data_IF_912809736897
#
_entry.id   IF_912809736897
#
_cell.length_a   1.000
_cell.length_b   1.000
_cell.length_c   1.000
_cell.angle_alpha   90.00
_cell.angle_beta   90.00
_cell.angle_gamma   90.00
#
_symmetry.space_group_name_H-M   'P 1'
#
loop_
_entity.id
_entity.type
_entity.pdbx_description
1 polymer ?
#
# COMPACT_ATOMS: atom_id res chain seq x y z
N UNK A 1 32.40 -2.37 -13.13
CA UNK A 1 30.88 -2.45 -12.72
C UNK A 1 30.69 -2.37 -14.45
N UNK A 2 30.10 -3.20 -14.87
CA UNK A 2 29.94 -2.70 -16.72
C UNK A 2 29.21 -1.67 -16.78
N UNK A 3 29.03 -0.96 -17.54
CA UNK A 3 28.35 0.40 -17.82
C UNK A 3 27.58 -0.06 -19.16
N UNK A 4 26.05 -0.34 -19.37
CA UNK A 4 25.23 -0.36 -20.69
C UNK A 4 24.99 1.09 -21.08
N UNK A 5 25.07 0.43 -22.42
CA UNK A 5 24.78 2.46 -23.27
C UNK A 5 23.79 1.80 -24.30
N UNK A 6 22.25 2.46 -23.50
CA UNK A 6 21.19 2.30 -24.50
C UNK A 6 20.77 3.67 -25.16
N UNK A 7 20.31 3.43 -26.63
CA UNK A 7 20.51 4.65 -27.48
C UNK A 7 19.16 5.41 -26.92
N UNK A 8 18.08 5.34 -26.16
CA UNK A 8 17.32 5.95 -25.71
C UNK A 8 16.84 5.66 -24.07
N UNK A 9 16.23 6.78 -23.61
CA UNK A 9 15.48 6.42 -22.41
C UNK A 9 14.94 5.09 -22.16
N UNK A 10 13.46 4.79 -23.01
CA UNK A 10 12.66 4.58 -22.78
C UNK A 10 13.44 2.86 -22.82
N UNK A 11 14.90 2.93 -23.76
CA UNK A 11 15.19 1.34 -23.96
C UNK A 11 15.96 1.09 -22.26
N UNK A 12 16.86 2.08 -21.48
CA UNK A 12 17.02 2.12 -20.57
C UNK A 12 15.97 1.83 -19.16
N UNK A 13 14.55 2.83 -19.83
CA UNK A 13 13.84 1.77 -18.89
C UNK A 13 13.05 1.07 -18.49
N UNK A 14 12.87 0.27 -19.72
CA UNK A 14 13.16 -0.88 -20.27
C UNK A 14 13.33 -2.14 -19.85
N UNK A 15 14.92 -2.14 -19.93
CA UNK A 15 15.99 -2.93 -19.33
C UNK A 15 16.59 -3.00 -17.84
N UNK A 16 15.12 -2.12 -17.06
CA UNK A 16 14.77 -1.93 -15.56
C UNK A 16 13.67 -3.18 -14.96
N UNK A 17 13.09 -3.58 -16.59
CA UNK A 17 12.22 -4.40 -16.16
C UNK A 17 12.46 -5.95 -15.69
N UNK A 18 12.07 -6.79 -15.33
CA UNK A 18 11.63 -8.15 -15.13
C UNK A 18 11.61 -8.61 -16.92
N UNK A 19 11.88 -9.94 -16.67
CA UNK A 19 11.54 -10.72 -17.91
C UNK A 19 9.93 -11.16 -17.41
N UNK A 20 8.64 -11.36 -18.57
CA UNK A 20 7.85 -12.26 -18.30
C UNK A 20 7.75 -13.71 -17.90
N UNK A 21 6.95 -13.72 -16.77
CA UNK A 21 7.28 -15.50 -16.08
C UNK A 21 8.63 -15.39 -14.92
N UNK A 22 9.34 -14.30 -14.77
CA UNK A 22 10.36 -13.78 -13.79
C UNK A 22 9.72 -14.23 -12.24
N UNK A 23 10.15 -15.27 -11.47
CA UNK A 23 9.40 -15.87 -10.31
C UNK A 23 10.00 -14.53 -9.07
N UNK A 24 10.75 -13.63 -9.31
CA UNK A 24 10.93 -12.29 -8.78
C UNK A 24 10.26 -11.24 -8.80
N UNK A 25 9.49 -11.18 -9.80
CA UNK A 25 8.43 -10.63 -10.00
C UNK A 25 6.81 -10.68 -8.92
N UNK A 26 6.55 -11.95 -8.68
CA UNK A 26 5.71 -12.21 -7.32
C UNK A 26 6.45 -11.54 -6.26
N UNK A 27 7.60 -12.02 -5.82
CA UNK A 27 8.55 -11.51 -4.63
C UNK A 27 8.63 -10.25 -4.36
N UNK A 28 8.83 -9.06 -5.29
CA UNK A 28 9.06 -7.99 -5.70
C UNK A 28 7.82 -7.40 -5.42
N UNK A 29 6.38 -7.63 -5.66
CA UNK A 29 5.16 -7.30 -5.80
C UNK A 29 4.83 -7.53 -4.38
N UNK A 30 4.97 -8.63 -3.68
CA UNK A 30 4.51 -8.80 -2.37
C UNK A 30 5.34 -8.03 -1.20
N UNK A 31 6.99 -7.83 -1.36
CA UNK A 31 7.53 -7.06 -0.66
C UNK A 31 6.95 -5.39 -0.97
N UNK A 32 6.83 -4.98 -2.06
CA UNK A 32 6.19 -3.72 -2.56
C UNK A 32 4.43 -3.65 -0.92
N UNK A 33 3.67 -4.65 -1.08
CA UNK A 33 2.67 -4.59 -0.69
C UNK A 33 2.50 -4.51 0.77
N UNK A 34 3.91 -5.28 1.26
CA UNK A 34 4.05 -5.03 2.76
C UNK A 34 4.41 -3.81 2.96
N UNK A 35 5.68 -3.18 2.23
CA UNK A 35 5.72 -1.67 2.47
C UNK A 35 4.69 -0.63 2.74
N UNK A 36 3.82 -0.93 2.03
CA UNK A 36 2.86 0.02 1.44
C UNK A 36 1.49 -0.28 2.77
N UNK A 37 1.28 -1.31 3.45
CA UNK A 37 0.53 -1.53 4.48
C UNK A 37 1.36 -1.00 5.70
N UNK A 38 3.04 -0.59 5.77
CA UNK A 38 2.95 0.25 7.15
C UNK A 38 2.74 1.72 6.83
N UNK A 39 2.38 1.78 5.48
CA UNK A 39 2.61 3.26 5.06
C UNK A 39 1.19 3.63 4.94
N UNK A 40 0.02 3.26 4.48
CA UNK A 40 -1.31 3.26 4.12
C UNK A 40 -2.18 3.21 5.17
N UNK A 41 -2.65 4.15 6.21
CA UNK A 41 -4.15 3.45 7.56
C UNK A 41 -5.05 2.34 6.76
N UNK A 42 -5.00 1.60 7.82
CA UNK A 42 -5.87 0.64 7.35
C UNK A 42 -7.62 1.08 7.07
N UNK A 43 -7.64 -0.04 5.88
CA UNK A 43 -8.50 0.44 4.80
C UNK A 43 -9.82 0.40 5.95
N UNK A 44 -10.13 0.93 5.95
CA UNK A 44 -11.67 1.63 6.58
C UNK A 44 -12.64 0.83 5.76
N UNK A 45 -13.37 -0.80 5.98
CA UNK A 45 -14.48 -1.17 5.57
C UNK A 45 -15.25 -0.62 4.88
N UNK A 46 -15.45 -0.60 3.03
CA UNK A 46 -16.19 0.31 2.50
C UNK A 46 -17.63 -0.59 2.53
N UNK A 47 -18.29 0.77 3.03
CA UNK A 47 -19.51 0.27 2.25
C UNK A 47 -20.73 0.45 3.92
N UNK A 48 -21.94 0.07 3.57
CA UNK A 48 -22.89 0.49 4.83
C UNK A 48 -23.00 -1.04 5.47
N UNK A 49 -22.37 -0.60 6.92
CA UNK A 49 -22.15 -1.23 8.02
C UNK A 49 -24.09 -1.87 9.07
N UNK A 50 -24.53 -2.57 9.16
CA UNK A 50 -25.39 -2.91 10.00
C UNK A 50 -25.04 -3.07 11.12
N UNK A 51 -25.70 -2.11 12.23
CA UNK A 51 -25.53 -2.50 13.87
C UNK A 51 -27.05 -2.86 14.26
N UNK A 52 -26.55 -3.44 15.21
CA UNK A 52 -28.05 -4.02 16.30
C UNK A 52 -28.41 -2.38 17.16
N UNK A 53 -27.64 -1.93 16.93
CA UNK A 53 -28.08 -0.44 17.96
C UNK A 53 -27.89 0.89 17.65
N UNK A 54 -28.18 1.88 17.48
CA UNK A 54 -27.30 3.07 17.63
C UNK A 54 -25.95 3.22 18.49
N UNK A 55 -26.46 2.48 19.94
CA UNK A 55 -24.74 2.80 21.00
C UNK A 55 -24.13 1.75 20.32
N UNK A 56 -24.09 1.13 19.74
CA UNK A 56 -23.01 -0.16 18.60
C UNK A 56 -22.75 0.71 17.60
N UNK A 57 -23.02 1.38 16.84
CA UNK A 57 -23.18 2.15 15.67
C UNK A 57 -21.80 3.52 16.48
N UNK A 58 -22.20 4.23 17.89
CA UNK A 58 -21.75 5.37 17.80
C UNK A 58 -20.16 4.80 18.76
N UNK A 59 -20.47 3.26 19.50
CA UNK A 59 -18.59 2.99 19.58
C UNK A 59 -18.19 2.43 18.52
N UNK A 60 -18.55 1.99 17.15
CA UNK A 60 -17.36 1.89 16.62
C UNK A 60 -16.63 3.29 15.55
N UNK A 61 -18.01 4.18 15.39
CA UNK A 61 -17.53 5.66 15.14
C UNK A 61 -16.03 6.03 15.84
N UNK A 62 -16.26 5.83 17.58
CA UNK A 62 -15.33 6.62 18.52
C UNK A 62 -13.95 5.60 18.07
N UNK A 63 -14.25 4.71 18.33
CA UNK A 63 -13.06 3.09 17.82
C UNK A 63 -12.45 3.84 16.80
N UNK A 64 -12.96 3.91 15.15
CA UNK A 64 -12.85 4.33 14.42
C UNK A 64 -11.89 5.67 14.36
N UNK A 65 -12.31 6.36 14.76
CA UNK A 65 -11.89 7.71 15.33
C UNK A 65 -10.56 7.89 16.01
N UNK A 66 -10.42 7.17 17.02
CA UNK A 66 -8.96 6.47 18.03
C UNK A 66 -8.27 6.07 17.01
N UNK A 67 -8.39 5.01 16.10
CA UNK A 67 -7.26 4.53 15.12
C UNK A 67 -6.64 5.63 14.11
N UNK A 68 -8.13 6.57 13.22
CA UNK A 68 -7.41 7.30 12.67
C UNK A 68 -7.00 8.30 12.70
N UNK A 69 -6.53 8.67 13.77
CA UNK A 69 -5.74 9.46 14.46
C UNK A 69 -4.32 8.80 13.97
N UNK A 70 -3.64 8.96 12.95
CA UNK A 70 -1.85 8.94 13.10
C UNK A 70 -1.84 9.57 13.90
N UNK A 71 -0.10 9.94 14.35
CA UNK A 71 0.97 10.57 14.89
C UNK A 71 0.64 11.40 14.29
N UNK A 72 -0.15 12.83 14.79
CA UNK A 72 0.10 14.11 13.58
C UNK A 72 1.67 14.44 14.25
N UNK A 73 2.09 14.77 13.49
CA UNK A 73 3.60 15.36 13.45
C UNK A 73 4.27 15.26 14.93
N UNK A 74 5.06 14.50 14.89
CA UNK A 74 6.82 14.47 15.83
C UNK A 74 7.42 14.70 14.02
N UNK A 75 7.57 16.63 13.81
CA UNK A 75 8.72 16.55 13.70
C UNK A 75 10.01 17.10 14.67
#
# INVERSE_FOLDING_TARGET
MPVEKFRDLEQAWRALWLPVGDPAIGRRCRALWRRWALIVPPVIPRGVQKFRSLAEAHAERERRRAQAQPRLFRQ
#
